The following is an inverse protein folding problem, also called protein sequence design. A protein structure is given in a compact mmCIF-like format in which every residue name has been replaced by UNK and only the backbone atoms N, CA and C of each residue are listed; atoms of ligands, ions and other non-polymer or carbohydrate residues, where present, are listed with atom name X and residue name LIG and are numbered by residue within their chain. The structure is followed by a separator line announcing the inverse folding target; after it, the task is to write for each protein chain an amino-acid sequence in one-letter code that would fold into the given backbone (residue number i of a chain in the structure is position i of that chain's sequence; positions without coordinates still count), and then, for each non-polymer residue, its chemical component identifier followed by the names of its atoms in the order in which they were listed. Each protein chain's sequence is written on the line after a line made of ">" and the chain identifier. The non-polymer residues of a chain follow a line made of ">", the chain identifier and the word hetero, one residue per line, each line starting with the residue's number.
data_IF_410380144295
#
_entry.id   IF_410380144295
#
_cell.length_a   1.000
_cell.length_b   1.000
_cell.length_c   1.000
_cell.angle_alpha   90.00
_cell.angle_beta   90.00
_cell.angle_gamma   90.00
#
_symmetry.space_group_name_H-M   'P 1'
#
loop_
_entity.id
_entity.type
_entity.pdbx_description
1 polymer ?
#
# COMPACT_ATOMS: atom_id res chain seq x y z
N UNK A 1 3.37 11.78 -18.62
CA UNK A 1 4.10 11.10 -17.47
C UNK A 1 3.39 9.88 -16.90
N UNK A 2 4.14 8.72 -16.85
CA UNK A 2 3.01 7.86 -16.50
C UNK A 2 4.06 7.08 -14.75
N UNK A 3 3.47 7.01 -14.15
CA UNK A 3 4.24 6.65 -13.20
C UNK A 3 3.62 4.86 -12.80
N UNK A 4 4.62 3.88 -12.73
CA UNK A 4 4.70 2.22 -12.25
C UNK A 4 5.33 1.58 -11.34
N UNK A 5 4.89 1.11 -10.28
CA UNK A 5 5.19 0.69 -9.49
C UNK A 5 5.57 -0.91 -9.56
N UNK A 6 7.17 -1.46 -8.97
CA UNK A 6 7.85 -2.53 -9.15
C UNK A 6 7.27 -3.18 -7.98
N UNK A 7 6.98 -4.16 -8.45
CA UNK A 7 6.60 -5.69 -7.87
C UNK A 7 7.72 -6.45 -7.67
N UNK A 8 7.76 -6.66 -6.55
CA UNK A 8 8.44 -7.56 -5.70
C UNK A 8 7.64 -8.00 -4.58
N UNK A 9 7.67 -9.86 -4.81
CA UNK A 9 6.85 -10.37 -3.78
C UNK A 9 5.63 -10.24 -2.98
N UNK A 10 5.20 -9.93 -4.24
CA UNK A 10 3.64 -9.54 -4.66
C UNK A 10 3.63 -7.91 -3.31
N UNK A 11 4.23 -7.16 -3.19
CA UNK A 11 4.49 -6.02 -2.36
C UNK A 11 5.01 -4.92 -3.61
N UNK A 12 5.05 -3.43 -3.19
CA UNK A 12 5.04 -2.51 -3.98
C UNK A 12 6.42 -1.72 -3.35
N UNK A 13 7.88 -2.42 -3.65
CA UNK A 13 8.80 -2.16 -3.32
C UNK A 13 9.66 -0.73 -3.64
N UNK A 14 8.88 0.13 -5.10
CA UNK A 14 9.50 1.12 -5.19
C UNK A 14 8.23 1.40 -6.49
N UNK A 15 8.44 2.88 -6.78
CA UNK A 15 7.24 3.99 -7.49
C UNK A 15 8.89 4.39 -8.13
N UNK A 16 8.24 4.59 -9.71
CA UNK A 16 9.24 5.25 -10.71
C UNK A 16 7.77 6.13 -11.88
N UNK A 17 8.05 7.63 -11.63
CA UNK A 17 7.62 8.44 -12.95
C UNK A 17 8.21 8.38 -14.17
N UNK A 18 7.97 7.89 -15.42
CA UNK A 18 8.88 7.95 -16.46
C UNK A 18 7.77 8.84 -17.41
N UNK A 19 8.47 9.17 -18.47
CA UNK A 19 7.38 9.33 -20.07
C UNK A 19 8.52 8.13 -20.97
N UNK A 20 9.46 7.29 -20.47
CA UNK A 20 10.19 6.76 -21.23
C UNK A 20 9.77 5.41 -21.20
N UNK A 21 10.42 4.20 -22.27
CA UNK A 21 9.98 2.85 -22.36
C UNK A 21 10.91 2.11 -21.10
N UNK A 22 9.64 1.50 -20.20
CA UNK A 22 10.16 1.07 -18.99
C UNK A 22 11.09 -0.48 -19.57
N UNK A 23 10.75 -0.91 -21.08
CA UNK A 23 11.69 -2.07 -21.28
C UNK A 23 12.71 -1.68 -21.68
N UNK A 24 13.13 -0.69 -22.23
CA UNK A 24 14.84 -0.09 -22.58
C UNK A 24 15.40 0.25 -21.11
N UNK A 25 15.03 0.53 -20.01
CA UNK A 25 14.79 1.29 -19.39
C UNK A 25 15.98 -0.02 -17.93
N UNK A 26 15.04 -0.86 -17.67
CA UNK A 26 15.04 -2.01 -16.89
C UNK A 26 15.30 -3.21 -17.31
N UNK A 27 15.76 -4.18 -16.36
CA UNK A 27 15.97 -5.61 -16.64
C UNK A 27 14.54 -5.93 -17.44
N UNK A 28 14.32 -7.14 -18.06
CA UNK A 28 13.11 -7.82 -17.90
C UNK A 28 12.57 -8.88 -16.82
N UNK A 29 13.20 -8.97 -16.02
CA UNK A 29 13.04 -9.73 -14.68
C UNK A 29 12.35 -9.10 -13.74
N UNK A 30 12.29 -7.68 -13.99
CA UNK A 30 11.59 -6.75 -12.99
C UNK A 30 10.20 -6.31 -13.54
N UNK A 31 9.36 -6.30 -12.92
CA UNK A 31 7.80 -6.41 -13.00
C UNK A 31 7.27 -5.11 -12.59
N UNK A 32 7.22 -4.46 -13.58
CA UNK A 32 6.43 -2.81 -13.62
C UNK A 32 5.35 -2.79 -13.73
N UNK A 33 4.19 -2.48 -12.92
CA UNK A 33 3.22 -2.09 -13.35
C UNK A 33 2.63 -0.38 -13.13
N UNK A 34 1.78 -0.30 -14.66
CA UNK A 34 1.41 1.05 -14.56
C UNK A 34 0.64 1.33 -13.37
N UNK A 35 0.60 2.42 -12.86
CA UNK A 35 -0.04 2.46 -11.93
C UNK A 35 -0.97 4.12 -12.02
N UNK A 36 -1.13 4.68 -12.96
CA UNK A 36 -1.27 5.97 -13.93
C UNK A 36 -2.27 6.08 -13.63
N UNK A 37 -3.23 5.81 -13.66
CA UNK A 37 -5.29 5.46 -14.02
C UNK A 37 -5.16 4.40 -12.49
N UNK A 38 -4.58 3.79 -11.57
CA UNK A 38 -5.25 3.21 -10.55
C UNK A 38 -5.72 4.43 -9.04
N UNK A 39 -6.60 4.57 -8.93
CA UNK A 39 -6.90 5.16 -7.73
C UNK A 39 -7.26 4.31 -6.56
N UNK A 40 -7.13 4.26 -5.18
CA UNK A 40 -5.93 4.95 -5.01
C UNK A 40 -4.95 4.73 -5.70
N UNK A 41 -3.46 6.20 -5.42
CA UNK A 41 -1.99 5.64 -5.89
C UNK A 41 -1.70 5.15 -5.23
N UNK A 42 -1.10 3.74 -5.69
CA UNK A 42 -0.62 2.88 -4.38
C UNK A 42 0.91 3.34 -3.96
N UNK A 43 1.53 3.17 -3.09
CA UNK A 43 2.38 3.94 -2.04
C UNK A 43 3.60 2.77 -1.80
N UNK A 44 4.50 2.81 -1.73
CA UNK A 44 5.67 1.97 -1.12
C UNK A 44 5.33 1.06 0.06
N UNK A 45 5.43 0.17 -0.10
CA UNK A 45 4.91 -1.00 1.41
C UNK A 45 3.86 -1.96 0.61
N UNK A 46 2.86 -1.41 -0.20
CA UNK A 46 1.60 -1.77 -0.37
C UNK A 46 1.16 -3.25 -0.91
N UNK A 47 0.56 -4.14 -0.68
CA UNK A 47 0.10 -5.20 -0.88
C UNK A 47 -0.37 -4.87 -2.66
N UNK A 48 0.89 -5.58 -3.52
CA UNK A 48 0.19 -5.98 -4.51
C UNK A 48 -0.68 -7.61 -4.99
N UNK A 49 -1.60 -7.90 -5.09
CA UNK A 49 -2.31 -9.05 -5.54
C UNK A 49 -2.75 -8.99 -6.87
N UNK A 50 -2.45 -10.24 -7.75
CA UNK A 50 -3.08 -10.06 -9.18
C UNK A 50 -4.13 -11.12 -8.84
N UNK A 51 -5.33 -10.33 -8.88
CA UNK A 51 -6.75 -11.17 -9.19
C UNK A 51 -7.21 -10.63 -10.41
N UNK A 52 -8.53 -11.10 -10.80
CA UNK A 52 -9.11 -12.05 -11.95
C UNK A 52 -9.34 -10.53 -12.80
N UNK A 53 -9.31 -9.51 -12.77
CA UNK A 53 -9.54 -8.18 -13.19
C UNK A 53 -8.39 -7.16 -13.41
N UNK A 54 -6.98 -8.21 -12.74
CA UNK A 54 -5.51 -7.34 -12.89
C UNK A 54 -5.39 -6.68 -11.40
N UNK A 55 -4.69 -6.36 -11.96
CA UNK A 55 -3.26 -5.82 -10.21
C UNK A 55 -4.13 -5.00 -9.05
N UNK A 56 -4.81 -5.77 -7.85
CA UNK A 56 -5.73 -5.12 -7.20
C UNK A 56 -4.46 -4.74 -5.70
N UNK A 57 -3.94 -3.45 -5.58
CA UNK A 57 -3.14 -2.41 -4.72
C UNK A 57 -4.12 -1.81 -3.37
N UNK A 58 -3.33 -2.82 -2.28
CA UNK A 58 -4.43 -2.87 -1.04
C UNK A 58 -3.40 -2.22 0.01
N UNK A 59 -3.14 -1.23 0.87
CA UNK A 59 -2.59 -0.72 1.98
C UNK A 59 -2.01 -2.28 2.57
N UNK A 60 -0.74 -1.79 2.55
CA UNK A 60 0.12 -2.79 3.56
C UNK A 60 -1.06 -3.21 5.35
N UNK A 61 -1.66 -4.67 5.44
CA UNK A 61 -2.16 -5.12 5.90
C UNK A 61 -0.72 -5.01 7.09
N UNK A 62 -0.88 -3.90 7.73
CA UNK A 62 0.10 -3.66 8.95
C UNK A 62 -0.18 -4.93 9.55
N UNK A 63 0.73 -6.02 9.83
CA UNK A 63 0.42 -7.52 10.57
C UNK A 63 0.21 -6.89 12.45
N UNK A 64 -0.82 -6.53 12.33
CA UNK A 64 -1.53 -5.46 13.65
C UNK A 64 -0.31 -6.64 14.51
N UNK A 65 0.33 -5.98 15.52
CA UNK A 65 1.03 -6.72 16.89
C UNK A 65 -0.31 -6.65 17.15
N UNK A 66 -1.00 -7.55 17.67
CA UNK A 66 -2.07 -8.08 18.11
C UNK A 66 -2.28 -7.25 19.47
N UNK A 67 -3.24 -6.55 19.84
CA UNK A 67 -3.47 -5.44 20.54
C UNK A 67 -2.84 -4.65 21.37
N UNK A 68 -3.40 -3.44 20.73
CA UNK A 68 -2.88 -2.11 21.10
C UNK A 68 -4.10 -1.04 21.12
N UNK A 69 -4.57 -1.17 20.07
CA UNK A 69 -5.55 0.18 19.48
C UNK A 69 -6.79 -0.28 20.22
N UNK A 70 -7.17 -1.03 20.71
CA UNK A 70 -8.54 -1.04 22.07
C UNK A 70 -8.56 -0.60 23.51
N UNK A 71 -6.75 -0.40 23.81
CA UNK A 71 -6.38 -0.37 25.41
C UNK A 71 -6.04 1.65 25.67
N UNK A 72 -5.89 2.03 24.41
CA UNK A 72 -5.99 3.78 24.74
C UNK A 72 -7.45 4.49 24.89
N UNK A 73 -8.36 3.87 23.50
CA UNK A 73 -9.36 4.11 23.54
C UNK A 73 -11.14 3.64 24.89
N UNK A 74 -10.62 3.14 25.52
CA UNK A 74 -11.36 2.62 26.86
C UNK A 74 -10.75 3.55 28.39
N UNK A 75 -9.68 4.28 27.96
CA UNK A 75 -8.94 5.54 29.33
C UNK A 75 -9.64 6.32 29.31
N UNK A 76 -10.31 6.79 28.41
CA UNK A 76 -10.52 8.52 28.17
C UNK A 76 -12.41 7.98 28.40
N UNK A 77 -12.96 7.18 28.11
CA UNK A 77 -14.56 7.19 28.31
C UNK A 77 -14.99 6.62 29.97
N UNK A 78 -13.84 6.74 30.36
CA UNK A 78 -14.20 6.87 32.12
C UNK A 78 -13.84 7.50 32.83
N UNK A 79 -13.69 8.83 32.50
CA UNK A 79 -13.08 9.65 32.99
C UNK A 79 -14.20 10.57 33.09
N UNK A 80 -15.49 10.82 32.64
CA UNK A 80 -16.62 12.15 32.54
C UNK A 80 -17.60 11.53 32.88
N UNK A 81 -17.85 11.41 34.51
CA UNK A 81 -19.16 10.58 34.60
C UNK A 81 -18.85 10.28 36.37
N UNK A 82 -18.35 10.96 37.43
CA UNK A 82 -19.02 10.95 38.75
C UNK A 82 -18.76 12.26 40.20
N UNK A 83 -19.57 12.71 39.72
CA UNK A 83 -19.57 13.64 41.34
C UNK A 83 -19.09 13.45 42.29
N UNK A 84 -18.23 14.45 43.34
CA UNK A 84 -19.50 15.05 44.15
C UNK A 84 -19.78 16.74 43.12
#
# INVERSE_FOLDING_TARGET
>A
MKTYARIFNSTVVELFSTDGNMAEMFHPDLLWIDITEITPAPQIDWTANFGTLGWVFDVPEELAPDSTLKTLAKKWLAGIGRQP
#
